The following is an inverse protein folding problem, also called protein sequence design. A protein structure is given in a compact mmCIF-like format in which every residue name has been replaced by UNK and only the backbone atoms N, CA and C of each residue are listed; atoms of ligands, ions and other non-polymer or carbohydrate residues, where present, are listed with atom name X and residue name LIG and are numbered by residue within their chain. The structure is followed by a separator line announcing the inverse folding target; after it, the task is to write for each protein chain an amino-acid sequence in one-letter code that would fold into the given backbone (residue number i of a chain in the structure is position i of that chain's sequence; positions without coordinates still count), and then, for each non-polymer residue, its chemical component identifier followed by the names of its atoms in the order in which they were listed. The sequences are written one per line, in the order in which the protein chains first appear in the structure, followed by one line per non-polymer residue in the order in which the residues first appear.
data_IF_453307955335
#
_entry.id   IF_453307955335
#
_cell.length_a   1.000
_cell.length_b   1.000
_cell.length_c   1.000
_cell.angle_alpha   90.00
_cell.angle_beta   90.00
_cell.angle_gamma   90.00
#
_symmetry.space_group_name_H-M   'P 1'
#
loop_
_entity.id
_entity.type
_entity.pdbx_description
1 polymer ?
#
# COMPACT_ATOMS: atom_id res chain seq x y z
N UNK A 1 2.52 3.91 -1.00
CA UNK A 1 1.77 3.63 -2.34
C UNK A 1 0.65 2.52 -2.08
N UNK A 2 -0.07 2.64 -3.25
CA UNK A 2 -1.35 1.89 -2.79
C UNK A 2 -1.42 0.47 -3.97
N UNK A 3 -2.31 -0.65 -2.83
CA UNK A 3 -1.96 -2.22 -3.15
C UNK A 3 -2.74 -2.45 -1.18
N UNK A 4 -2.67 -3.34 -0.78
CA UNK A 4 -3.39 -3.92 0.57
C UNK A 4 -3.40 -5.52 0.73
N UNK A 5 -1.31 -5.28 1.67
CA UNK A 5 -1.22 -6.84 2.20
C UNK A 5 -1.20 -6.41 3.93
N UNK A 6 -1.45 -7.48 4.13
CA UNK A 6 -1.71 -7.69 6.33
C UNK A 6 -0.58 -8.37 5.76
N UNK A 7 0.33 -8.62 7.12
CA UNK A 7 1.45 -8.96 8.05
C UNK A 7 1.29 -9.67 9.15
N UNK A 8 0.60 -10.63 9.87
CA UNK A 8 0.76 -10.82 11.56
C UNK A 8 2.14 -11.99 11.22
N UNK A 9 3.27 -11.48 12.32
CA UNK A 9 3.93 -12.64 13.38
C UNK A 9 3.70 -12.80 13.92
N UNK A 10 3.63 -13.89 14.53
CA UNK A 10 3.04 -15.16 15.59
C UNK A 10 4.72 -15.22 16.16
N UNK A 11 4.82 -14.49 17.10
CA UNK A 11 6.11 -15.29 18.37
C UNK A 11 5.07 -15.69 19.81
N UNK A 12 5.65 -16.41 19.87
CA UNK A 12 4.98 -17.33 21.26
C UNK A 12 5.59 -16.70 22.27
N UNK A 13 4.93 -15.84 23.57
CA UNK A 13 5.69 -15.64 24.76
C UNK A 13 6.12 -14.42 24.95
N UNK A 14 5.86 -13.41 24.33
CA UNK A 14 5.58 -12.01 24.38
C UNK A 14 4.49 -11.50 25.15
N UNK A 15 4.06 -10.26 26.34
CA UNK A 15 2.82 -10.00 26.69
C UNK A 15 2.58 -9.09 25.51
N UNK A 16 1.51 -9.36 25.20
CA UNK A 16 1.38 -8.76 23.11
C UNK A 16 0.31 -7.01 23.47
N UNK A 17 1.30 -6.32 23.78
CA UNK A 17 0.71 -5.12 22.99
C UNK A 17 0.38 -4.92 22.30
N UNK A 18 -1.32 -4.60 21.60
CA UNK A 18 -1.50 -5.00 20.51
C UNK A 18 -1.21 -4.22 19.85
N UNK A 19 -0.68 -4.74 18.31
CA UNK A 19 -0.22 -3.90 17.57
C UNK A 19 -1.34 -2.37 17.07
N UNK A 20 -0.79 -1.64 16.36
CA UNK A 20 -1.89 -0.21 16.14
C UNK A 20 -1.34 -0.12 14.57
N UNK A 21 -2.35 0.10 13.78
CA UNK A 21 -1.83 -0.20 12.11
C UNK A 21 -2.74 0.69 11.68
N UNK A 22 -1.82 1.95 11.25
CA UNK A 22 -2.83 2.58 10.07
C UNK A 22 -3.10 2.69 8.73
N UNK A 23 -4.18 2.86 7.95
CA UNK A 23 -4.70 2.11 7.44
C UNK A 23 -5.80 3.04 6.79
N UNK A 24 -5.69 3.06 4.95
CA UNK A 24 -6.93 3.74 4.56
C UNK A 24 -8.06 2.73 4.41
N UNK A 25 -9.42 3.48 4.67
CA UNK A 25 -10.60 2.40 5.10
C UNK A 25 -11.68 2.44 3.81
N UNK A 26 -11.02 3.07 2.66
CA UNK A 26 -11.99 3.86 1.33
C UNK A 26 -10.55 3.93 0.57
N UNK A 27 -10.49 3.92 -1.19
CA UNK A 27 -9.75 4.35 -1.32
C UNK A 27 -9.23 6.16 -1.70
N UNK A 28 -8.80 6.62 -1.30
CA UNK A 28 -8.78 8.26 -0.75
C UNK A 28 -9.20 8.66 0.03
N UNK A 29 -9.50 8.09 1.06
CA UNK A 29 -10.68 8.21 2.15
C UNK A 29 -9.44 8.67 3.38
N UNK A 30 -10.01 8.77 4.75
CA UNK A 30 -9.01 9.49 6.02
C UNK A 30 -8.32 8.24 6.21
N UNK A 31 -6.97 8.13 6.66
CA UNK A 31 -6.05 6.96 7.41
C UNK A 31 -7.12 6.90 8.59
N UNK A 32 -6.88 5.79 9.28
CA UNK A 32 -7.56 5.63 10.80
C UNK A 32 -6.55 4.93 11.33
N UNK A 33 -6.37 4.88 12.38
CA UNK A 33 -5.53 3.66 13.19
C UNK A 33 -6.41 2.81 13.90
N UNK A 34 -6.09 1.16 13.47
CA UNK A 34 -6.88 0.45 14.03
C UNK A 34 -5.75 -0.50 14.97
N UNK A 35 -6.54 -1.47 16.09
CA UNK A 35 -5.85 -1.96 16.68
C UNK A 35 -6.16 -3.63 16.92
N UNK A 36 -5.18 -4.07 17.12
CA UNK A 36 -5.24 -5.94 16.72
C UNK A 36 -4.44 -6.70 16.59
N UNK A 37 -4.63 -7.76 16.01
CA UNK A 37 -4.10 -9.21 15.33
C UNK A 37 -4.65 -8.70 13.42
N UNK A 38 -3.98 -8.86 12.86
CA UNK A 38 -4.43 -8.49 11.21
C UNK A 38 -5.24 -9.07 10.83
N UNK A 39 -6.09 -10.31 11.57
CA UNK A 39 -7.58 -10.65 11.40
C UNK A 39 -8.60 -10.05 12.19
N UNK A 40 -8.48 -9.47 13.00
CA UNK A 40 -9.19 -8.34 13.93
C UNK A 40 -9.17 -7.34 13.09
N UNK A 41 -8.25 -6.66 12.59
CA UNK A 41 -8.01 -5.77 11.88
C UNK A 41 -8.67 -5.73 10.21
N UNK A 42 -8.57 -6.60 9.78
CA UNK A 42 -9.50 -7.23 8.65
C UNK A 42 -10.88 -6.74 8.56
N UNK A 43 -11.58 -7.69 9.71
CA UNK A 43 -12.80 -7.69 10.21
C UNK A 43 -12.88 -6.02 10.82
N UNK A 44 -12.80 -5.46 10.76
CA UNK A 44 -12.42 -4.45 11.65
C UNK A 44 -12.71 -3.18 10.27
N UNK A 45 -12.04 -3.62 9.12
CA UNK A 45 -11.87 -2.95 7.89
C UNK A 45 -13.39 -3.35 6.87
N UNK A 46 -13.81 -4.53 7.09
CA UNK A 46 -15.05 -5.13 6.60
C UNK A 46 -16.60 -4.37 7.27
N UNK A 47 -16.24 -3.74 8.59
CA UNK A 47 -17.24 -3.12 9.32
C UNK A 47 -17.22 -2.02 8.96
N UNK A 48 -16.32 -0.87 8.37
CA UNK A 48 -16.18 0.05 8.20
C UNK A 48 -16.49 0.21 6.83
N UNK A 49 -16.24 -0.79 5.98
CA UNK A 49 -16.35 -0.64 4.46
C UNK A 49 -16.44 -2.29 4.08
N UNK A 50 -17.61 -2.38 3.99
CA UNK A 50 -18.14 -3.82 3.35
C UNK A 50 -17.83 -4.16 1.85
N UNK A 51 -17.17 -3.06 1.10
CA UNK A 51 -16.29 -3.12 -0.12
C UNK A 51 -14.71 -3.43 -0.27
N UNK A 52 -14.52 -3.42 1.33
CA UNK A 52 -12.48 -3.14 1.50
C UNK A 52 -11.82 -4.53 0.40
N UNK A 53 -12.25 -5.11 0.58
CA UNK A 53 -11.57 -5.90 -0.12
C UNK A 53 -12.07 -5.73 -2.03
N UNK A 54 -12.59 -5.54 -2.05
CA UNK A 54 -12.90 -4.92 -4.21
C UNK A 54 -12.13 -3.83 -3.91
N UNK A 55 -12.28 -2.55 -3.37
CA UNK A 55 -12.02 -1.16 -3.41
C UNK A 55 -10.06 -1.51 -3.13
N UNK A 56 -9.71 -2.39 -2.67
CA UNK A 56 -8.33 -2.92 -2.34
C UNK A 56 -8.00 -3.98 -2.92
N UNK A 57 -8.35 -4.87 -4.60
CA UNK A 57 -8.17 -5.83 -4.76
C UNK A 57 -6.65 -6.67 -4.68
N UNK A 58 -6.43 -7.75 -4.42
CA UNK A 58 -5.04 -8.36 -4.35
C UNK A 58 -4.60 -8.69 -6.07
N UNK A 59 -3.57 -8.45 -6.04
CA UNK A 59 -2.64 -8.59 -7.25
C UNK A 59 -1.36 -10.08 -7.41
N UNK A 60 -1.34 -10.34 -8.14
CA UNK A 60 -0.23 -11.57 -8.31
C UNK A 60 1.63 -10.87 -7.65
N UNK A 61 2.29 -11.60 -7.67
CA UNK A 61 3.61 -11.48 -7.31
C UNK A 61 4.30 -10.49 -8.66
N UNK A 62 4.41 -12.08 -9.34
CA UNK A 62 4.75 -11.15 -10.71
C UNK A 62 4.56 -10.12 -11.30
N UNK A 63 2.98 -10.23 -11.46
CA UNK A 63 2.40 -8.67 -12.07
C UNK A 63 2.66 -7.32 -11.43
N UNK A 64 2.78 -7.28 -9.81
CA UNK A 64 3.41 -6.53 -8.92
C UNK A 64 4.66 -6.12 -9.62
N UNK A 65 5.85 -7.20 -9.36
CA UNK A 65 7.14 -7.24 -9.82
C UNK A 65 7.56 -6.50 -11.36
N UNK A 66 6.67 -7.28 -12.36
CA UNK A 66 6.44 -6.06 -13.33
C UNK A 66 6.55 -5.01 -13.43
N UNK A 67 5.39 -4.28 -12.74
CA UNK A 67 5.36 -2.82 -12.89
C UNK A 67 6.16 -2.17 -11.65
N UNK A 68 6.46 -3.25 -10.71
CA UNK A 68 8.37 -2.30 -10.12
C UNK A 68 9.44 -2.29 -11.26
N UNK A 69 9.82 -2.94 -11.94
CA UNK A 69 10.65 -2.79 -12.98
C UNK A 69 10.21 -1.92 -14.06
N UNK A 70 8.85 -1.71 -14.53
CA UNK A 70 8.63 -0.97 -15.17
C UNK A 70 9.09 0.40 -14.89
N UNK A 71 8.52 0.37 -13.36
CA UNK A 71 8.97 2.13 -12.82
C UNK A 71 10.57 2.26 -12.77
N UNK A 72 11.50 1.34 -12.58
CA UNK A 72 12.40 1.63 -12.38
C UNK A 72 13.24 1.87 -14.26
N UNK A 73 12.85 1.63 -15.01
CA UNK A 73 13.01 2.53 -16.50
C UNK A 73 12.12 3.66 -16.81
N UNK A 74 11.16 3.96 -15.79
CA UNK A 74 11.09 5.41 -16.95
C UNK A 74 11.90 6.60 -16.24
N UNK A 75 12.29 6.78 -16.83
CA UNK A 75 13.23 8.16 -16.94
C UNK A 75 12.26 9.69 -16.58
N UNK A 76 12.76 10.55 -15.46
CA UNK A 76 12.01 11.84 -14.88
C UNK A 76 12.00 11.74 -13.70
N UNK A 77 11.12 13.28 -13.20
CA UNK A 77 10.86 13.20 -11.78
C UNK A 77 9.48 13.15 -11.92
N UNK A 78 8.31 11.99 -11.17
CA UNK A 78 7.07 12.22 -11.04
C UNK A 78 6.88 13.64 -10.30
N UNK A 79 5.58 14.14 -10.53
CA UNK A 79 4.90 15.00 -10.36
C UNK A 79 3.40 14.56 -9.96
N UNK A 80 2.87 15.37 -8.59
CA UNK A 80 1.68 15.04 -8.44
C UNK A 80 1.39 15.92 -7.40
N UNK A 81 0.15 16.52 -7.67
CA UNK A 81 -0.86 17.87 -7.39
C UNK A 81 -1.08 18.02 -5.75
N UNK A 82 -1.23 18.43 -5.10
CA UNK A 82 -1.96 18.69 -3.83
C UNK A 82 -3.17 17.42 -3.33
N UNK A 83 -2.69 17.25 -2.93
CA UNK A 83 -3.66 16.65 -1.60
C UNK A 83 -5.06 16.92 -0.24
N UNK A 84 -5.87 16.50 0.15
CA UNK A 84 -5.72 14.77 0.59
C UNK A 84 -6.31 13.86 -0.58
N UNK A 85 -5.86 12.94 -1.01
CA UNK A 85 -6.06 11.76 -1.77
C UNK A 85 -6.19 11.80 -2.79
N UNK A 86 -5.23 12.89 -3.55
CA UNK A 86 -4.79 13.17 -4.71
C UNK A 86 -3.66 11.71 -5.39
N UNK A 87 -4.27 11.06 -6.17
CA UNK A 87 -3.66 9.24 -6.61
C UNK A 87 -3.39 9.38 -8.08
N UNK A 88 -2.01 9.83 -8.38
CA UNK A 88 -2.09 9.01 -9.77
C UNK A 88 -1.38 7.53 -9.81
N UNK A 89 -2.08 6.97 -10.62
CA UNK A 89 -2.19 5.48 -11.46
C UNK A 89 -0.35 5.85 -12.21
N UNK A 90 0.74 4.70 -11.99
CA UNK A 90 1.59 4.75 -12.27
C UNK A 90 1.77 3.48 -13.15
N UNK A 91 1.41 2.77 -12.99
CA UNK A 91 1.20 1.51 -13.68
C UNK A 91 -0.09 0.47 -13.33
N UNK A 92 -0.68 0.08 -14.56
CA UNK A 92 -1.82 -0.91 -14.44
C UNK A 92 -1.43 -2.12 -15.81
N UNK A 93 -0.88 -3.59 -15.12
CA UNK A 93 -0.94 -4.05 -16.30
C UNK A 93 -1.00 -5.63 -15.33
N UNK A 94 -1.40 -6.56 -16.21
CA UNK A 94 -1.69 -7.56 -16.19
C UNK A 94 -2.55 -8.04 -15.34
N UNK A 95 -3.77 -6.88 -14.67
CA UNK A 95 -4.11 -6.98 -13.21
C UNK A 95 -3.49 -6.78 -11.68
N UNK A 96 -2.40 -6.13 -12.31
CA UNK A 96 -1.85 -5.36 -10.79
C UNK A 96 -2.46 -4.01 -11.26
N UNK A 97 -2.08 -3.43 -10.17
CA UNK A 97 -2.04 -1.29 -10.11
C UNK A 97 -1.08 -1.18 -9.19
N UNK A 98 -0.11 -0.31 -9.44
CA UNK A 98 0.62 0.75 -8.52
C UNK A 98 -0.09 2.19 -8.74
N UNK A 99 -0.36 3.07 -7.41
CA UNK A 99 -0.68 4.30 -7.31
C UNK A 99 0.18 4.81 -6.17
N UNK A 100 1.07 6.06 -6.87
CA UNK A 100 1.46 6.69 -5.65
C UNK A 100 0.42 8.35 -5.56
N UNK A 101 0.07 8.07 -4.09
CA UNK A 101 -0.66 9.30 -3.61
C UNK A 101 0.18 10.48 -2.85
N UNK A 102 -0.65 11.71 -2.93
CA UNK A 102 0.04 13.28 -2.18
C UNK A 102 -0.83 13.44 -1.34
N UNK A 103 -0.66 13.31 -0.56
CA UNK A 103 -2.06 13.81 0.75
C UNK A 103 -1.61 15.10 1.34
N UNK A 104 -0.16 15.76 1.09
CA UNK A 104 0.32 17.36 1.49
C UNK A 104 -0.72 18.31 0.34
N UNK A 105 -0.96 19.54 1.35
CA UNK A 105 -1.09 20.39 0.91
C UNK A 105 -0.61 21.16 -0.33
N UNK A 106 0.85 20.70 -1.16
CA UNK A 106 1.42 21.61 -2.03
C UNK A 106 1.66 19.98 -2.99
N UNK A 107 2.20 20.58 -3.85
CA UNK A 107 2.33 19.67 -4.76
C UNK A 107 3.74 19.00 -4.57
N UNK A 108 3.99 17.38 -4.92
CA UNK A 108 5.25 16.76 -4.68
C UNK A 108 5.71 16.39 -5.87
N UNK A 109 7.41 16.61 -5.72
CA UNK A 109 8.20 15.98 -6.75
C UNK A 109 9.09 15.08 -6.15
N UNK A 110 9.48 13.48 -7.05
CA UNK A 110 9.99 12.90 -6.39
C UNK A 110 11.12 12.73 -7.42
N UNK A 111 12.57 12.78 -7.02
CA UNK A 111 14.08 12.03 -7.23
C UNK A 111 13.81 11.43 -8.63
N UNK A 112 13.10 10.71 -8.88
CA UNK A 112 12.76 9.85 -9.98
C UNK A 112 11.69 9.15 -9.44
N UNK A 113 11.13 8.28 -10.39
CA UNK A 113 10.24 6.50 -10.27
C UNK A 113 10.62 5.38 -9.81
N UNK A 114 12.21 5.77 -9.30
CA UNK A 114 12.91 4.43 -8.58
C UNK A 114 12.46 4.73 -7.34
N UNK A 115 11.66 6.07 -6.24
CA UNK A 115 11.52 6.10 -5.57
C UNK A 115 10.63 5.70 -5.15
N UNK A 116 9.33 5.38 -5.92
CA UNK A 116 8.03 4.89 -5.72
C UNK A 116 8.38 3.21 -6.02
N UNK A 117 9.17 2.76 -7.06
CA UNK A 117 9.91 1.29 -7.09
C UNK A 117 10.22 0.86 -5.86
N UNK A 118 11.13 1.55 -5.71
CA UNK A 118 11.72 0.83 -3.96
C UNK A 118 10.56 0.87 -2.38
N UNK A 119 9.23 1.50 -2.56
CA UNK A 119 8.50 1.63 -1.57
C UNK A 119 7.42 0.69 -1.92
N UNK A 120 7.24 0.12 -3.34
CA UNK A 120 6.38 -0.50 -4.18
C UNK A 120 7.18 -2.31 -3.62
N UNK A 121 8.43 -2.37 -3.25
CA UNK A 121 9.57 -3.81 -3.41
C UNK A 121 9.22 -3.95 -2.12
N UNK A 122 9.55 -2.60 -1.05
CA UNK A 122 9.18 -3.30 0.48
C UNK A 122 7.71 -3.75 0.92
N UNK A 123 6.78 -3.08 0.41
CA UNK A 123 5.54 -3.89 0.43
C UNK A 123 5.74 -5.15 -0.21
N UNK A 124 5.95 -5.28 -1.10
CA UNK A 124 6.12 -7.08 -2.14
C UNK A 124 6.75 -8.11 -1.10
N UNK A 125 8.24 -7.18 -0.37
CA UNK A 125 9.11 -8.78 -0.05
C UNK A 125 8.91 -9.14 1.94
N UNK A 126 7.94 -7.41 2.28
CA UNK A 126 7.51 -7.74 3.42
C UNK A 126 6.47 -9.05 3.71
N UNK A 127 7.05 -10.28 4.69
CA UNK A 127 6.03 -11.24 5.54
C UNK A 127 5.41 -12.04 4.65
N UNK A 128 5.80 -12.96 3.41
CA UNK A 128 5.60 -13.68 2.47
C UNK A 128 5.75 -14.94 2.81
N UNK A 129 4.78 -16.16 3.23
CA UNK A 129 4.82 -17.75 3.90
C UNK A 129 3.71 -17.66 2.36
N UNK A 130 4.49 -18.26 1.20
CA UNK A 130 3.43 -18.71 0.40
C UNK A 130 2.13 -18.27 -0.69
N UNK A 131 1.67 -16.63 -0.37
CA UNK A 131 1.04 -16.08 -1.24
C UNK A 131 1.60 -16.47 -2.04
N UNK A 132 0.26 -16.47 -3.56
CA UNK A 132 0.92 -15.80 -4.47
C UNK A 132 -0.04 -14.45 -5.18
N UNK A 133 -0.87 -14.30 -4.10
CA UNK A 133 -1.41 -12.68 -4.69
C UNK A 133 -1.61 -11.86 -3.11
N UNK A 134 -1.45 -10.40 -3.40
CA UNK A 134 -1.28 -9.48 -2.35
C UNK A 134 -1.32 -8.28 -2.38
N UNK A 135 -1.14 -7.71 -1.62
CA UNK A 135 -1.32 -6.23 -2.47
C UNK A 135 -0.12 -5.41 -1.50
N UNK A 136 -0.52 -4.42 -0.75
CA UNK A 136 0.36 -3.39 0.14
C UNK A 136 0.06 -2.44 1.43
N UNK A 137 0.28 -1.50 1.24
CA UNK A 137 0.11 -0.12 1.89
C UNK A 137 1.64 0.36 2.26
N UNK A 138 2.21 1.68 2.18
CA UNK A 138 3.35 2.28 3.18
C UNK A 138 2.66 3.43 2.94
N UNK A 139 3.10 3.85 4.02
CA UNK A 139 2.68 5.24 4.17
C UNK A 139 4.46 6.29 4.61
N UNK A 140 4.83 7.40 4.14
CA UNK A 140 5.69 8.07 4.60
C UNK A 140 5.33 9.33 5.33
N UNK A 141 6.67 9.64 6.62
CA UNK A 141 5.72 10.94 7.11
C UNK A 141 5.37 11.98 6.39
N UNK A 142 6.49 12.45 5.39
CA UNK A 142 6.41 13.59 4.13
C UNK A 142 5.26 13.55 3.18
N UNK A 143 4.35 12.64 3.26
CA UNK A 143 3.39 12.35 2.38
C UNK A 143 1.63 12.93 3.24
#
# INVERSE_FOLDING_TARGET
MRLAQFASILVAGFVSAEPSWEVETTPGGPRVILNGTVQQVHEQLLEINPNYDDDFATARRGDIEAGIKHLGGVSGQPSNGPGPGNCGLLSCSWGAAIWWCNDNTFTKVLPSFNNIADGAYVILNNCQRGGVKLSGQDFHSDN
#
